data_IF_622446513202
#
_entry.id   IF_622446513202
#
_cell.length_a   1.000
_cell.length_b   1.000
_cell.length_c   1.000
_cell.angle_alpha   90.00
_cell.angle_beta   90.00
_cell.angle_gamma   90.00
#
_symmetry.space_group_name_H-M   'P 1'
#
loop_
_entity.id
_entity.type
_entity.pdbx_description
1 polymer ?
#
# COMPACT_ATOMS: atom_id res chain seq x y z
N UNK A 1 -9.82 -6.87 -10.67
CA UNK A 1 -8.66 -7.52 -9.22
C UNK A 1 -10.19 -7.34 -8.43
N UNK A 2 -10.31 -8.81 -7.45
CA UNK A 2 -11.03 -8.74 -6.42
C UNK A 2 -10.17 -7.96 -5.22
N UNK A 3 -10.55 -8.23 -4.21
CA UNK A 3 -9.59 -7.72 -2.70
C UNK A 3 -9.05 -8.26 -2.13
N UNK A 4 -9.02 -9.94 -2.36
CA UNK A 4 -7.79 -10.69 -2.08
C UNK A 4 -6.65 -10.52 -2.91
N UNK A 5 -6.89 -10.23 -4.05
CA UNK A 5 -5.96 -10.07 -5.55
C UNK A 5 -5.36 -8.79 -4.95
N UNK A 6 -5.79 -8.08 -4.47
CA UNK A 6 -5.39 -6.55 -4.31
C UNK A 6 -4.64 -6.50 -3.09
N UNK A 7 -4.81 -6.94 -2.28
CA UNK A 7 -4.27 -7.50 -0.62
C UNK A 7 -2.88 -8.17 -0.82
N UNK A 8 -3.01 -9.16 -2.15
CA UNK A 8 -2.17 -10.07 -1.93
C UNK A 8 -0.67 -9.15 -3.23
N UNK A 9 -1.32 -8.47 -4.29
CA UNK A 9 -0.55 -7.54 -5.11
C UNK A 9 0.28 -6.71 -4.20
N UNK A 10 -0.31 -5.67 -3.44
CA UNK A 10 0.29 -4.79 -2.63
C UNK A 10 1.46 -5.05 -1.38
N UNK A 11 0.86 -6.60 -1.14
CA UNK A 11 1.70 -7.02 -0.02
C UNK A 11 3.28 -7.83 -0.62
N UNK A 12 2.84 -8.50 -1.78
CA UNK A 12 4.17 -8.39 -2.60
C UNK A 12 5.23 -8.03 -3.12
N UNK A 13 4.54 -6.75 -3.29
CA UNK A 13 5.37 -5.21 -3.54
C UNK A 13 6.19 -5.25 -2.31
N UNK A 14 5.28 -5.07 -1.52
CA UNK A 14 6.23 -4.18 -0.01
C UNK A 14 7.35 -5.28 0.30
N UNK A 15 7.16 -7.02 0.34
CA UNK A 15 8.10 -7.39 0.15
C UNK A 15 9.39 -7.56 -0.78
N UNK A 16 9.20 -7.23 -1.67
CA UNK A 16 9.92 -7.57 -2.24
C UNK A 16 11.17 -5.94 -2.72
N UNK A 17 10.49 -5.19 -2.67
CA UNK A 17 10.82 -4.10 -1.81
C UNK A 17 11.75 -3.95 -0.68
N UNK A 18 11.89 -4.87 -0.09
CA UNK A 18 12.30 -5.21 1.38
C UNK A 18 11.91 -4.28 2.50
N UNK A 19 10.61 -4.31 2.50
CA UNK A 19 10.10 -3.53 3.92
C UNK A 19 9.51 -4.63 4.34
N UNK A 20 8.95 -4.39 5.29
CA UNK A 20 7.77 -5.11 6.27
C UNK A 20 6.69 -4.07 6.00
N UNK A 21 5.40 -4.63 6.57
CA UNK A 21 4.19 -3.67 6.90
C UNK A 21 4.37 -2.84 7.89
N UNK A 22 4.80 -3.20 8.53
CA UNK A 22 4.96 -2.44 10.43
C UNK A 22 5.85 -1.14 9.81
N UNK A 23 6.67 -1.60 8.91
CA UNK A 23 7.79 -0.18 7.99
C UNK A 23 7.14 0.67 7.57
N UNK A 24 5.94 -0.02 6.24
CA UNK A 24 5.50 0.87 5.67
C UNK A 24 4.21 1.67 6.45
N UNK A 25 3.74 1.28 7.51
CA UNK A 25 2.91 2.52 8.19
C UNK A 25 3.92 3.66 9.14
N UNK A 26 5.33 3.02 9.55
CA UNK A 26 6.07 3.95 10.32
C UNK A 26 6.21 4.99 9.15
N UNK A 27 6.52 5.07 7.74
CA UNK A 27 7.17 5.62 6.81
C UNK A 27 5.44 6.70 6.85
N UNK A 28 4.63 6.18 6.67
CA UNK A 28 3.48 6.73 6.44
C UNK A 28 3.37 7.74 7.29
N UNK A 29 3.07 7.52 8.54
CA UNK A 29 3.37 8.13 9.81
C UNK A 29 4.09 9.33 9.98
N UNK A 30 5.07 8.94 9.50
CA UNK A 30 6.67 9.99 9.76
C UNK A 30 6.70 10.72 8.27
N UNK A 31 6.28 10.64 7.34
CA UNK A 31 7.02 11.64 5.90
C UNK A 31 5.83 12.07 5.54
N UNK A 32 3.99 11.53 5.27
CA UNK A 32 2.94 11.37 5.02
C UNK A 32 1.99 12.22 6.00
N UNK A 33 1.80 12.40 7.11
CA UNK A 33 1.50 12.21 7.87
C UNK A 33 0.23 11.33 8.18
N UNK A 34 0.24 10.24 7.66
CA UNK A 34 -1.02 9.51 7.37
C UNK A 34 -0.83 8.21 8.96
N UNK A 35 -1.47 8.86 9.89
CA UNK A 35 -1.52 8.31 11.01
C UNK A 35 -2.07 7.13 11.32
N UNK A 36 -1.87 5.63 11.44
CA UNK A 36 -2.56 4.50 11.17
C UNK A 36 -1.81 3.14 12.23
N UNK A 37 -2.53 2.75 12.34
CA UNK A 37 -1.96 1.55 13.50
C UNK A 37 -1.76 0.60 12.77
N UNK A 38 -0.80 -0.62 12.70
CA UNK A 38 -0.48 -1.64 11.94
C UNK A 38 -1.40 -2.91 11.46
N UNK A 39 -2.49 -2.62 12.56
CA UNK A 39 -3.34 -3.45 13.00
C UNK A 39 -5.07 -2.92 11.63
N UNK A 40 -4.95 -1.12 11.84
CA UNK A 40 -5.90 -0.75 10.74
C UNK A 40 -5.20 -1.02 9.35
N UNK A 41 -3.75 -0.92 9.06
CA UNK A 41 -3.61 -1.09 7.75
C UNK A 41 -4.14 -2.26 7.60
N UNK A 42 -3.56 -3.46 7.99
CA UNK A 42 -3.60 -4.61 7.86
C UNK A 42 -5.35 -4.90 7.38
N UNK A 43 -5.83 -4.53 8.47
CA UNK A 43 -7.41 -4.85 8.63
C UNK A 43 -8.24 -3.91 6.72
N UNK A 44 -7.73 -3.02 6.60
CA UNK A 44 -7.66 -2.34 5.46
C UNK A 44 -7.46 -2.73 4.17
N UNK A 45 -6.30 -3.54 4.07
CA UNK A 45 -5.59 -4.28 3.01
C UNK A 45 -6.99 -5.52 3.07
N UNK A 46 -7.13 -6.21 4.19
CA UNK A 46 -7.92 -7.52 4.05
C UNK A 46 -9.07 -7.24 3.17
N UNK A 47 -9.83 -5.97 3.37
CA UNK A 47 -11.09 -5.53 3.29
C UNK A 47 -10.75 -5.24 1.83
N UNK A 48 -10.02 -4.65 1.08
CA UNK A 48 -10.01 -3.99 -0.06
C UNK A 48 -10.70 -2.92 -0.44
N UNK A 49 -10.37 -2.11 1.22
CA UNK A 49 -10.70 -0.69 1.52
C UNK A 49 -9.60 0.48 1.94
N UNK A 50 -8.44 -0.62 1.22
CA UNK A 50 -7.58 1.07 0.94
C UNK A 50 -7.68 1.88 -0.25
N UNK A 51 -7.50 3.16 0.45
CA UNK A 51 -7.97 4.39 0.02
C UNK A 51 -6.61 4.79 -1.74
N UNK A 52 -7.34 5.25 -3.06
CA UNK A 52 -6.34 5.21 -3.93
C UNK A 52 -5.43 6.13 -3.44
N UNK A 53 -5.42 7.66 -2.81
CA UNK A 53 -4.59 8.30 -2.22
C UNK A 53 -3.38 7.43 -1.07
N UNK A 54 -4.05 6.81 -0.02
CA UNK A 54 -2.87 5.39 0.15
C UNK A 54 -2.37 4.54 -0.37
N UNK A 55 -2.74 4.31 -1.71
CA UNK A 55 -2.52 3.49 -2.44
C UNK A 55 -0.79 4.14 -3.11
N UNK A 56 -0.82 5.25 -3.97
CA UNK A 56 0.03 6.14 -4.22
C UNK A 56 1.06 6.26 -3.51
N UNK A 57 0.64 6.94 -2.30
CA UNK A 57 1.70 7.27 -0.87
C UNK A 57 2.76 5.97 -1.17
N UNK A 58 2.36 5.13 -0.33
CA UNK A 58 2.67 3.44 -0.51
C UNK A 58 3.71 3.15 -1.59
N UNK A 59 3.13 3.31 -2.91
CA UNK A 59 3.77 2.79 -4.32
C UNK A 59 4.68 4.23 -3.75
N UNK A 60 4.80 5.42 -3.84
CA UNK A 60 5.91 6.24 -3.67
C UNK A 60 7.31 5.84 -2.48
N UNK A 61 6.76 5.51 -1.22
CA UNK A 61 7.59 4.60 -0.45
C UNK A 61 8.28 3.65 -0.95
N UNK A 62 7.71 2.40 -1.73
CA UNK A 62 8.46 1.56 -2.45
C UNK A 62 9.20 1.97 -3.47
N UNK A 63 9.18 2.98 -3.69
CA UNK A 63 9.94 3.25 -5.69
C UNK A 63 8.95 2.61 -6.19
N UNK A 64 7.60 2.41 -6.52
CA UNK A 64 7.26 2.52 -7.75
C UNK A 64 6.25 3.43 -8.18
N UNK A 65 6.12 3.72 -9.23
CA UNK A 65 5.03 5.01 -9.88
C UNK A 65 3.76 3.81 -10.27
N UNK A 66 2.92 4.39 -9.88
CA UNK A 66 1.58 4.34 -10.25
C UNK A 66 0.79 4.67 -11.96
N UNK A 67 0.61 3.65 -12.95
CA UNK A 67 0.69 4.26 -14.31
C UNK A 67 -0.94 3.64 -15.03
N UNK A 68 -1.27 4.80 -15.72
CA UNK A 68 -3.00 4.67 -15.91
C UNK A 68 -2.46 4.63 -17.37
N UNK A 69 -2.75 2.88 -18.07
CA UNK A 69 -2.50 3.19 -19.23
C UNK A 69 -3.43 2.89 -20.43
N UNK A 70 -3.65 3.74 -21.42
CA UNK A 70 -4.66 3.29 -21.79
C UNK A 70 -5.21 2.06 -22.74
N UNK A 71 -6.16 1.53 -22.91
CA UNK A 71 -6.27 0.40 -23.95
C UNK A 71 -6.32 0.64 -25.44
N UNK A 72 -6.01 -0.42 -26.04
CA UNK A 72 -6.35 -0.18 -27.64
C UNK A 72 -7.40 -0.27 -27.73
#
# INVERSE_FOLDING_TARGET
MNKEEVRNFVKARILEAGYTMSEVVDVLSSDYGVSDSLSNFSAKLGRGSLRYAEAVKIADILGYDIVWQKRR
#
